data_IF_876916247589
#
_entry.id   IF_876916247589
#
_cell.length_a   1.000
_cell.length_b   1.000
_cell.length_c   1.000
_cell.angle_alpha   90.00
_cell.angle_beta   90.00
_cell.angle_gamma   90.00
#
_symmetry.space_group_name_H-M   'P 1'
#
loop_
_entity.id
_entity.type
_entity.pdbx_description
1 polymer ?
#
# COMPACT_ATOMS: atom_id res chain seq x y z
N UNK A 1 14.65 5.94 -27.14
CA UNK A 1 14.62 4.24 -26.44
C UNK A 1 14.80 4.39 -25.31
N UNK A 2 13.44 4.17 -24.19
CA UNK A 2 13.45 4.40 -22.78
C UNK A 2 14.21 3.28 -22.26
N UNK A 3 15.29 3.70 -21.26
CA UNK A 3 16.36 2.35 -20.53
C UNK A 3 15.52 1.36 -19.97
N UNK A 4 14.31 2.35 -18.95
CA UNK A 4 13.58 1.98 -18.46
C UNK A 4 11.98 1.94 -18.44
N UNK A 5 10.77 1.19 -19.18
CA UNK A 5 9.70 1.81 -18.76
C UNK A 5 8.96 1.12 -17.56
N UNK A 6 8.29 2.16 -16.72
CA UNK A 6 7.38 1.47 -15.78
C UNK A 6 5.79 1.68 -16.24
N UNK A 7 5.28 0.81 -15.62
CA UNK A 7 3.68 0.40 -16.44
C UNK A 7 2.64 0.97 -15.29
N UNK A 8 1.81 1.73 -15.38
CA UNK A 8 1.22 1.96 -13.96
C UNK A 8 1.75 3.19 -13.05
N UNK A 9 0.65 3.92 -12.88
CA UNK A 9 0.74 5.66 -12.47
C UNK A 9 0.11 5.57 -10.81
N UNK A 10 0.21 4.16 -10.31
CA UNK A 10 -0.38 3.96 -8.56
C UNK A 10 1.11 4.24 -8.04
N UNK A 11 0.85 3.82 -6.59
CA UNK A 11 1.95 3.65 -5.51
C UNK A 11 3.06 2.91 -5.64
N UNK A 12 3.12 2.51 -6.54
CA UNK A 12 4.33 0.96 -6.57
C UNK A 12 5.26 2.00 -8.10
N UNK A 13 4.36 2.36 -9.44
CA UNK A 13 5.22 2.70 -10.04
C UNK A 13 5.70 4.00 -9.92
N UNK A 14 5.16 4.85 -9.18
CA UNK A 14 5.48 6.31 -8.87
C UNK A 14 6.86 6.08 -7.88
N UNK A 15 7.11 5.14 -6.97
CA UNK A 15 8.00 5.01 -6.20
C UNK A 15 9.12 4.62 -7.27
N UNK A 16 9.08 3.34 -8.08
CA UNK A 16 9.95 2.80 -8.90
C UNK A 16 10.32 3.96 -10.27
N UNK A 17 9.56 4.40 -10.31
CA UNK A 17 10.16 5.89 -11.13
C UNK A 17 10.98 7.26 -10.71
N UNK A 18 10.72 6.92 -9.19
CA UNK A 18 11.39 8.27 -8.25
C UNK A 18 12.72 7.10 -8.35
N UNK A 19 12.95 6.25 -7.31
CA UNK A 19 14.19 5.13 -7.26
C UNK A 19 15.03 5.37 -8.87
N UNK A 20 14.11 4.79 -10.11
CA UNK A 20 14.60 4.53 -11.11
C UNK A 20 15.13 6.07 -11.47
N UNK A 21 14.82 7.12 -11.35
CA UNK A 21 15.17 8.42 -11.80
C UNK A 21 16.39 9.18 -10.84
N UNK A 22 16.53 8.59 -9.87
CA UNK A 22 17.53 8.95 -8.67
C UNK A 22 18.32 8.55 -8.76
N UNK A 23 18.88 7.28 -9.42
CA UNK A 23 19.81 6.37 -10.02
C UNK A 23 20.25 6.93 -11.62
N UNK A 24 19.83 8.04 -12.17
CA UNK A 24 20.14 8.48 -13.50
C UNK A 24 19.63 7.97 -14.35
N UNK A 25 18.47 6.59 -14.32
CA UNK A 25 18.43 5.94 -15.09
C UNK A 25 17.04 6.80 -16.06
N UNK A 26 17.06 6.84 -17.65
CA UNK A 26 16.38 7.11 -18.29
C UNK A 26 14.92 6.38 -18.61
N UNK A 27 14.13 7.06 -17.95
CA UNK A 27 12.52 6.38 -17.63
C UNK A 27 11.41 6.48 -18.22
N UNK A 28 10.47 5.80 -18.50
CA UNK A 28 9.26 6.47 -19.10
C UNK A 28 8.12 5.80 -18.27
N UNK A 29 7.65 6.26 -17.51
CA UNK A 29 6.07 5.92 -17.06
C UNK A 29 4.92 6.02 -17.55
N UNK A 30 4.36 5.12 -17.96
CA UNK A 30 2.94 5.17 -18.66
C UNK A 30 1.40 4.95 -18.07
N UNK A 31 1.01 5.59 -18.00
CA UNK A 31 -0.71 5.43 -17.10
C UNK A 31 -1.43 5.33 -17.88
N UNK A 32 -2.23 4.70 -18.10
CA UNK A 32 -3.89 4.58 -18.87
C UNK A 32 -4.91 5.78 -18.52
N UNK A 33 -4.83 6.44 -17.16
CA UNK A 33 -5.54 7.29 -16.94
C UNK A 33 -4.90 8.30 -16.04
N UNK A 34 -4.93 8.77 -14.92
CA UNK A 34 -4.55 9.96 -14.44
C UNK A 34 -3.36 8.89 -13.37
N UNK A 35 -2.76 9.83 -12.61
CA UNK A 35 -1.63 9.26 -12.20
C UNK A 35 -2.60 8.61 -10.39
N UNK A 36 -2.26 7.57 -10.03
CA UNK A 36 -3.18 7.23 -8.40
C UNK A 36 -4.64 6.97 -8.88
N UNK A 37 -5.13 6.87 -10.33
CA UNK A 37 -6.75 6.46 -10.66
C UNK A 37 -7.06 5.10 -10.33
N UNK A 38 -6.23 3.72 -9.75
CA UNK A 38 -6.34 2.83 -9.18
C UNK A 38 -6.68 2.59 -7.54
N UNK A 39 -6.67 1.89 -7.02
CA UNK A 39 -6.82 1.33 -5.62
C UNK A 39 -5.79 2.46 -4.72
N UNK A 40 -4.31 3.34 -5.42
CA UNK A 40 -3.66 4.08 -4.85
C UNK A 40 -4.45 5.27 -4.54
N UNK A 41 -5.29 5.53 -5.13
CA UNK A 41 -6.09 7.45 -4.99
C UNK A 41 -7.43 7.03 -3.65
N UNK A 42 -6.80 5.87 -3.22
CA UNK A 42 -7.98 6.02 -1.92
C UNK A 42 -7.81 6.78 -0.73
N UNK A 43 -8.82 6.54 0.33
CA UNK A 43 -8.70 7.61 1.52
C UNK A 43 -8.06 7.40 2.87
N UNK A 44 -8.30 5.95 3.06
CA UNK A 44 -7.34 5.45 3.84
C UNK A 44 -5.79 5.93 4.87
N UNK A 45 -4.84 5.02 3.70
CA UNK A 45 -3.42 5.84 4.04
C UNK A 45 -2.89 5.02 5.13
N UNK A 46 -3.94 4.10 6.10
CA UNK A 46 -3.52 3.58 6.91
C UNK A 46 -1.80 2.65 7.12
N UNK A 47 -0.94 3.28 7.59
CA UNK A 47 0.66 2.12 7.31
C UNK A 47 0.67 1.42 8.74
N UNK A 48 0.39 0.37 8.42
CA UNK A 48 -0.24 -0.96 9.62
C UNK A 48 0.82 -1.89 9.66
N UNK A 49 1.75 -1.83 10.80
CA UNK A 49 2.27 -3.05 11.44
C UNK A 49 1.83 -4.54 10.97
N UNK A 50 2.41 -5.72 10.71
CA UNK A 50 2.45 -6.77 11.41
C UNK A 50 2.13 -6.90 12.88
N UNK A 51 1.72 -8.04 13.13
CA UNK A 51 1.25 -8.60 15.23
C UNK A 51 2.78 -8.46 15.06
N UNK A 52 3.58 -8.42 16.67
CA UNK A 52 4.35 -8.70 16.68
C UNK A 52 5.23 -9.81 17.25
N UNK A 53 4.12 -10.82 17.53
CA UNK A 53 4.14 -12.51 17.68
C UNK A 53 4.42 -13.04 16.14
N UNK A 54 5.26 -14.26 16.13
CA UNK A 54 5.73 -14.86 15.69
C UNK A 54 6.15 -14.70 14.29
N UNK A 55 7.22 -13.81 14.98
CA UNK A 55 8.33 -12.94 13.85
C UNK A 55 9.10 -13.75 13.38
N UNK A 56 9.14 -13.08 11.93
CA UNK A 56 9.44 -14.31 10.60
C UNK A 56 10.25 -13.07 9.59
N UNK A 57 10.55 -13.60 8.44
CA UNK A 57 11.20 -12.51 7.64
C UNK A 57 10.72 -11.26 6.74
N UNK A 58 9.63 -11.88 6.65
CA UNK A 58 8.22 -10.98 6.04
C UNK A 58 7.85 -10.20 7.23
N UNK A 59 7.50 -10.05 8.17
CA UNK A 59 7.42 -9.15 9.68
C UNK A 59 8.57 -8.46 9.42
N UNK A 60 9.75 -8.45 9.15
CA UNK A 60 10.81 -7.58 9.88
C UNK A 60 11.23 -6.76 8.08
N UNK A 61 10.97 -7.78 7.15
CA UNK A 61 10.92 -6.68 5.98
C UNK A 61 10.10 -5.16 6.27
N UNK A 62 8.38 -5.71 6.66
CA UNK A 62 7.62 -4.71 6.88
C UNK A 62 8.37 -3.80 7.67
N UNK A 63 8.73 -4.22 8.83
CA UNK A 63 9.06 -3.55 9.78
C UNK A 63 10.15 -2.35 9.49
N UNK A 64 11.59 -2.78 8.72
CA UNK A 64 12.20 -2.04 8.19
C UNK A 64 11.57 -0.81 7.28
N UNK A 65 10.78 -1.03 6.67
CA UNK A 65 10.05 -0.67 4.77
C UNK A 65 8.96 0.68 6.12
N UNK A 66 8.42 0.47 7.22
CA UNK A 66 7.16 1.47 7.64
C UNK A 66 9.01 1.93 8.67
N UNK A 67 10.19 1.84 9.07
CA UNK A 67 11.44 2.26 10.21
C UNK A 67 11.58 3.41 9.02
N UNK A 68 11.68 2.93 7.55
CA UNK A 68 12.87 3.74 6.90
C UNK A 68 11.80 4.82 5.73
N UNK A 69 10.79 4.24 5.65
CA UNK A 69 9.43 4.86 5.11
C UNK A 69 9.46 6.22 5.47
N UNK A 70 10.16 7.23 7.17
CA UNK A 70 9.96 8.30 7.52
C UNK A 70 10.91 9.36 6.86
N UNK A 71 12.07 8.81 6.70
CA UNK A 71 13.11 9.54 5.85
C UNK A 71 12.86 9.71 4.56
N UNK A 72 12.40 8.53 3.76
CA UNK A 72 11.75 9.14 2.27
C UNK A 72 10.68 9.76 2.41
N UNK A 73 9.83 9.98 3.38
CA UNK A 73 9.10 11.10 3.45
C UNK A 73 9.60 12.64 3.48
N UNK A 74 10.50 12.42 4.12
CA UNK A 74 11.20 13.76 4.96
C UNK A 74 11.60 14.51 3.70
N UNK A 75 12.42 13.53 2.73
CA UNK A 75 13.24 13.76 1.80
C UNK A 75 12.07 14.28 0.34
N UNK A 76 11.20 13.50 0.34
CA UNK A 76 10.26 13.77 -0.95
C UNK A 76 9.62 15.19 -0.51
N UNK A 77 9.01 15.58 0.79
CA UNK A 77 8.53 17.04 1.69
C UNK A 77 9.43 17.99 1.25
N UNK A 78 10.65 17.97 1.73
CA UNK A 78 12.14 18.47 1.48
C UNK A 78 11.74 19.27 0.09
N UNK A 79 12.38 18.23 -1.53
CA UNK A 79 12.17 18.21 -2.64
C UNK A 79 11.24 18.81 -3.05
N UNK A 80 9.77 18.59 -2.75
CA UNK A 80 8.83 19.32 -3.49
C UNK A 80 8.14 20.26 -2.89
N UNK A 81 8.27 20.61 -1.44
CA UNK A 81 7.27 21.69 -0.62
C UNK A 81 6.46 20.86 -0.28
N UNK A 82 6.13 19.33 -0.81
CA UNK A 82 4.61 19.34 -0.48
C UNK A 82 4.21 18.53 0.64
N UNK A 83 3.25 18.59 1.82
CA UNK A 83 3.04 17.34 2.74
C UNK A 83 1.92 16.42 2.02
N UNK A 84 2.46 15.41 2.54
CA UNK A 84 2.40 13.69 2.18
C UNK A 84 0.94 13.54 3.56
N UNK A 85 1.29 14.40 4.31
CA UNK A 85 -0.16 13.83 5.19
C UNK A 85 0.81 12.89 6.42
N UNK A 86 1.96 12.20 6.08
CA UNK A 86 2.73 11.56 7.08
C UNK A 86 2.73 11.79 7.97
N UNK A 87 1.89 11.00 9.39
CA UNK A 87 2.57 10.96 10.66
C UNK A 87 2.57 9.77 11.70
N UNK A 88 3.77 9.69 12.64
CA UNK A 88 3.64 8.05 12.91
C UNK A 88 2.81 8.50 14.53
N UNK A 89 1.51 8.13 14.13
CA UNK A 89 0.22 8.79 15.12
C UNK A 89 0.39 7.26 16.11
N UNK A 90 0.83 6.32 15.84
CA UNK A 90 0.34 5.70 16.23
C UNK A 90 -1.14 4.49 16.20
N UNK A 91 -1.23 3.63 16.62
CA UNK A 91 -2.60 3.03 16.15
C UNK A 91 -2.73 2.42 17.91
N UNK A 92 -4.78 2.81 17.99
CA UNK A 92 -5.24 2.09 19.44
C UNK A 92 -6.14 0.85 18.69
N UNK A 93 -6.43 0.02 19.37
CA UNK A 93 -6.72 -1.10 19.34
C UNK A 93 -7.60 -1.60 20.27
N UNK A 94 -9.21 -1.54 20.80
CA UNK A 94 -9.96 -1.66 21.54
C UNK A 94 -10.13 -3.44 22.20
N UNK A 95 -10.17 -3.52 23.11
CA UNK A 95 -9.95 -4.83 23.62
C UNK A 95 -11.66 -5.35 24.08
N UNK A 96 -12.40 -5.37 23.34
CA UNK A 96 -13.97 -6.18 23.67
C UNK A 96 -14.22 -7.08 24.27
N UNK A 97 -12.59 -7.92 25.05
CA UNK A 97 -13.17 -9.18 25.27
C UNK A 97 -11.77 -9.97 26.00
N UNK A 98 -11.93 -10.44 27.58
CA UNK A 98 -10.59 -10.69 28.27
C UNK A 98 -9.58 -11.45 27.88
N UNK A 99 -9.92 -12.29 26.82
CA UNK A 99 -8.84 -12.86 26.13
C UNK A 99 -8.07 -12.13 25.29
N UNK A 100 -8.73 -11.27 24.41
CA UNK A 100 -7.87 -10.46 23.81
C UNK A 100 -6.73 -9.61 24.54
N UNK A 101 -7.41 -9.45 26.01
CA UNK A 101 -6.30 -8.65 26.55
C UNK A 101 -4.67 -9.71 26.86
N UNK A 102 -5.00 -10.86 27.35
CA UNK A 102 -4.27 -11.67 27.93
C UNK A 102 -3.53 -12.09 26.16
N UNK A 103 -3.54 -11.94 25.50
CA UNK A 103 -3.11 -11.89 24.46
C UNK A 103 -2.42 -10.79 23.41
N UNK A 104 -2.62 -10.08 23.75
CA UNK A 104 -2.41 -8.69 23.53
C UNK A 104 -0.88 -8.01 25.02
N UNK A 105 -1.32 -8.79 26.15
CA UNK A 105 0.17 -8.63 26.73
C UNK A 105 1.55 -9.85 26.39
N UNK A 106 1.14 -10.90 25.64
CA UNK A 106 2.28 -11.30 25.09
C UNK A 106 2.99 -10.80 23.79
N UNK A 107 1.89 -9.81 22.88
CA UNK A 107 2.30 -9.17 21.93
C UNK A 107 3.25 -8.20 22.36
N UNK A 108 3.17 -7.69 24.05
CA UNK A 108 3.74 -6.45 24.52
C UNK A 108 5.58 -7.08 24.59
N UNK A 109 5.69 -8.39 24.65
CA UNK A 109 6.83 -8.65 25.13
C UNK A 109 7.72 -9.01 24.03
N UNK A 110 6.92 -9.60 22.64
CA UNK A 110 7.60 -9.68 21.51
C UNK A 110 7.89 -8.55 20.74
N UNK A 111 6.94 -7.36 21.25
CA UNK A 111 7.10 -5.69 20.31
C UNK A 111 8.39 -5.45 21.23
N UNK A 112 8.74 -5.59 22.60
CA UNK A 112 9.92 -5.14 22.91
C UNK A 112 11.03 -5.64 22.54
N UNK A 113 11.22 -7.18 22.03
CA UNK A 113 12.11 -7.77 21.56
C UNK A 113 12.30 -7.67 19.80
N UNK A 114 11.71 -6.92 19.46
CA UNK A 114 11.28 -6.97 17.42
C UNK A 114 11.45 -5.73 17.40
N UNK A 115 10.69 -4.58 17.77
CA UNK A 115 10.39 -3.20 17.12
C UNK A 115 11.54 -2.94 17.25
N UNK A 116 12.59 -3.00 17.34
CA UNK A 116 13.69 -2.02 17.54
C UNK A 116 15.03 -1.76 16.37
N UNK A 117 14.80 -0.88 15.73
CA UNK A 117 15.92 -0.01 14.79
C UNK A 117 16.98 1.03 15.13
N UNK A 118 18.28 -0.01 15.55
CA UNK A 118 19.13 1.06 16.38
C UNK A 118 18.89 1.53 17.53
N UNK A 119 19.12 3.10 17.98
CA UNK A 119 18.47 3.59 19.28
C UNK A 119 16.89 3.60 19.24
N UNK A 120 16.38 3.53 17.93
CA UNK A 120 15.09 3.84 17.75
C UNK A 120 14.25 2.52 18.63
N UNK A 121 13.08 2.52 19.49
CA UNK A 121 12.17 1.53 19.95
C UNK A 121 10.95 2.12 19.66
N UNK A 122 10.15 0.83 19.35
CA UNK A 122 8.54 1.25 19.01
C UNK A 122 7.97 -0.04 20.01
N UNK A 123 7.08 0.85 20.67
CA UNK A 123 5.44 -0.26 21.88
C UNK A 123 4.88 -0.35 21.03
N UNK A 124 4.26 -1.81 22.28
CA UNK A 124 3.08 -1.84 21.89
C UNK A 124 2.41 -2.06 23.54
N UNK A 125 1.85 -1.21 23.88
CA UNK A 125 1.34 -0.75 25.06
C UNK A 125 -0.02 -1.38 25.29
N UNK A 126 -0.89 -1.96 26.59
CA UNK A 126 -1.65 -2.34 27.05
C UNK A 126 -2.21 -0.81 28.23
N UNK A 127 -3.11 -0.50 27.85
CA UNK A 127 -3.51 0.22 28.95
C UNK A 127 -5.59 0.33 29.21
N UNK A 128 -5.56 1.25 29.86
CA UNK A 128 -7.41 1.13 30.13
C UNK A 128 -8.06 2.53 29.47
N UNK A 129 -8.85 2.68 29.45
CA UNK A 129 -9.70 3.65 28.40
C UNK A 129 -10.58 4.68 29.58
N UNK A 130 -10.24 6.10 30.02
CA UNK A 130 -10.99 6.77 30.93
C UNK A 130 -12.53 6.57 30.50
N UNK A 131 -12.98 7.14 31.90
CA UNK A 131 -14.54 7.32 31.47
C UNK A 131 -14.93 8.54 30.53
N UNK A 132 -15.70 8.86 29.57
CA UNK A 132 -15.82 9.84 28.51
C UNK A 132 -14.84 9.78 27.28
N UNK A 133 -14.15 9.09 27.34
CA UNK A 133 -13.22 8.65 26.09
C UNK A 133 -13.91 8.76 24.87
N UNK A 134 -14.14 9.37 23.70
CA UNK A 134 -14.53 9.43 22.60
C UNK A 134 -14.03 8.73 21.06
N UNK A 135 -12.58 8.57 21.34
CA UNK A 135 -11.52 8.08 20.66
C UNK A 135 -10.46 6.70 21.18
N UNK A 136 -10.71 5.45 21.43
CA UNK A 136 -12.53 5.03 21.19
C UNK A 136 -13.11 5.21 22.00
N UNK A 137 -14.08 4.99 22.35
CA UNK A 137 -15.49 4.84 23.53
C UNK A 137 -15.00 4.07 24.10
N UNK A 138 -15.05 4.17 25.49
CA UNK A 138 -15.06 3.43 26.84
C UNK A 138 -15.52 2.19 26.81
N UNK A 139 -17.34 2.74 26.04
CA UNK A 139 -18.02 1.38 25.98
C UNK A 139 -16.93 -0.48 25.39
N UNK A 140 -16.80 0.66 24.23
CA UNK A 140 -16.06 -0.55 22.89
C UNK A 140 -14.49 -1.49 23.74
N UNK A 141 -13.95 -0.57 24.85
CA UNK A 141 -12.92 -1.10 25.28
C UNK A 141 -12.83 -1.65 26.57
N UNK A 142 -14.24 -2.10 26.94
CA UNK A 142 -14.25 -3.23 28.57
C UNK A 142 -12.99 -3.51 29.15
N UNK A 143 -12.45 -3.85 28.33
CA UNK A 143 -10.98 -5.01 28.62
C UNK A 143 -9.62 -4.10 28.07
N UNK A 144 -9.92 -2.86 28.28
CA UNK A 144 -8.41 -1.92 27.67
C UNK A 144 -8.71 -1.70 26.33
N UNK A 145 -7.29 -1.13 25.93
CA UNK A 145 -6.67 -1.04 24.57
C UNK A 145 -5.60 -1.26 24.48
N UNK A 146 -4.89 -1.36 23.11
CA UNK A 146 -3.97 -1.58 23.31
C UNK A 146 -3.24 -0.02 22.16
N UNK A 147 -2.14 0.19 22.77
CA UNK A 147 -1.74 1.33 21.96
C UNK A 147 -0.69 0.90 21.36
N UNK A 148 -0.45 1.15 20.12
CA UNK A 148 1.31 0.55 19.40
C UNK A 148 2.18 2.43 19.05
N UNK A 149 2.79 2.36 19.01
CA UNK A 149 3.80 3.54 18.62
C UNK A 149 4.52 3.39 17.07
N UNK A 150 4.26 1.99 16.41
CA UNK A 150 4.81 1.90 15.13
C UNK A 150 4.07 2.38 13.84
N UNK A 151 2.62 2.35 13.98
CA UNK A 151 2.10 3.21 12.91
C UNK A 151 2.16 4.02 12.52
N UNK A 152 1.82 4.13 11.74
CA UNK A 152 2.01 5.62 11.03
C UNK A 152 0.41 5.74 10.13
N UNK A 153 0.26 7.04 9.19
CA UNK A 153 -0.70 7.28 8.20
C UNK A 153 -0.36 8.41 7.34
N UNK A 154 -0.45 8.22 5.63
CA UNK A 154 -0.32 9.00 5.07
C UNK A 154 -1.45 9.24 4.76
N UNK A 155 -1.77 10.68 3.77
CA UNK A 155 -3.05 11.05 2.72
C UNK A 155 -2.69 10.65 1.79
N UNK A 156 -3.01 9.42 1.28
CA UNK A 156 -2.82 8.59 -0.15
C UNK A 156 -2.10 9.53 -1.08
N UNK A 157 -3.49 10.69 -1.75
CA UNK A 157 -3.47 11.21 -2.90
C UNK A 157 -2.46 12.46 -3.15
N UNK A 158 -2.12 12.53 -1.60
CA UNK A 158 -0.96 13.78 -1.34
C UNK A 158 -0.01 13.18 -1.48
N UNK A 159 0.79 12.36 -0.82
CA UNK A 159 1.61 11.45 -1.41
C UNK A 159 2.01 10.87 -2.73
N UNK A 160 0.62 11.15 -3.55
CA UNK A 160 0.89 10.71 -4.84
C UNK A 160 1.37 11.89 -5.61
N UNK A 161 1.13 12.77 -5.13
CA UNK A 161 0.91 14.45 -6.06
C UNK A 161 2.71 14.86 -5.64
N UNK A 162 2.93 14.31 -4.29
CA UNK A 162 4.76 14.61 -3.91
C UNK A 162 5.24 13.86 -4.78
N UNK A 163 5.09 12.76 -4.96
CA UNK A 163 5.95 11.77 -5.88
C UNK A 163 5.66 12.11 -7.39
N UNK A 164 4.60 12.53 -7.76
CA UNK A 164 4.86 12.96 -9.35
C UNK A 164 5.25 14.50 -9.39
N UNK A 165 5.38 15.09 -8.27
CA UNK A 165 6.46 16.45 -8.03
C UNK A 165 7.40 16.60 -8.50
N UNK A 166 8.36 15.41 -7.74
CA UNK A 166 9.34 15.12 -7.12
C UNK A 166 9.93 14.18 -8.88
N UNK A 167 8.90 13.79 -9.63
CA UNK A 167 9.64 13.45 -10.93
C UNK A 167 9.88 14.36 -11.71
N UNK A 168 8.97 15.81 -11.75
CA UNK A 168 9.36 16.65 -12.96
C UNK A 168 10.94 17.32 -12.32
N UNK A 169 11.35 16.99 -11.18
CA UNK A 169 12.95 17.19 -10.98
C UNK A 169 13.87 16.60 -11.53
N UNK A 170 13.41 15.57 -12.14
CA UNK A 170 14.15 14.14 -12.62
C UNK A 170 14.34 14.65 -14.46
N UNK A 171 15.08 15.48 -15.10
CA UNK A 171 15.09 15.40 -16.43
C UNK A 171 15.18 14.33 -17.62
N UNK A 172 15.67 13.25 -17.10
CA UNK A 172 15.27 12.29 -18.00
C UNK A 172 14.31 10.91 -17.81
N UNK A 173 13.34 11.31 -16.27
CA UNK A 173 12.09 11.31 -16.57
C UNK A 173 10.84 11.09 -17.02
N UNK A 174 10.17 10.49 -17.71
CA UNK A 174 9.34 10.82 -19.02
C UNK A 174 7.98 10.50 -18.40
N UNK A 175 6.98 11.33 -17.89
CA UNK A 175 5.75 10.52 -17.70
C UNK A 175 4.38 10.72 -18.86
N UNK A 176 3.84 9.82 -19.32
CA UNK A 176 2.69 9.91 -20.36
C UNK A 176 1.73 9.26 -19.32
N UNK A 177 0.61 10.19 -19.42
CA UNK A 177 -0.84 9.68 -19.33
C UNK A 177 -1.82 9.79 -20.24
N UNK A 178 -2.46 8.68 -20.33
CA UNK A 178 -3.68 8.44 -21.30
C UNK A 178 -3.19 7.05 -22.24
N UNK A 179 -2.31 6.72 -21.47
CA UNK A 179 -1.41 5.51 -22.64
C UNK A 179 -1.98 4.11 -22.16
N UNK A 180 -2.81 3.33 -22.37
CA UNK A 180 -3.66 2.09 -22.42
C UNK A 180 -2.73 1.23 -23.81
N UNK A 181 -2.37 0.08 -22.59
CA UNK A 181 -1.56 -0.89 -23.21
C UNK A 181 -2.65 -1.71 -24.10
N UNK A 182 -2.36 -2.04 -25.30
CA UNK A 182 -2.72 -3.21 -26.50
C UNK A 182 -2.17 -4.95 -26.00
N UNK A 183 -0.55 -4.46 -25.74
CA UNK A 183 -0.03 -5.65 -25.86
C UNK A 183 1.72 -5.71 -25.53
N UNK A 184 1.90 -6.53 -24.58
CA UNK A 184 3.75 -6.66 -24.32
C UNK A 184 4.12 -7.74 -25.11
N UNK A 185 5.42 -7.11 -25.50
CA UNK A 185 6.42 -8.70 -26.27
C UNK A 185 7.52 -8.25 -25.43
N UNK A 186 7.98 -8.79 -24.46
CA UNK A 186 9.34 -8.95 -23.62
C UNK A 186 10.57 -8.95 -24.49
N UNK A 187 10.25 -10.61 -25.59
CA UNK A 187 11.29 -10.99 -26.17
C UNK A 187 11.68 -9.85 -27.41
N UNK A 188 10.65 -9.13 -27.52
CA UNK A 188 11.42 -8.24 -28.36
C UNK A 188 11.45 -6.72 -27.35
N UNK A 189 11.44 -6.60 -26.56
CA UNK A 189 11.87 -5.57 -26.27
C UNK A 189 10.58 -4.68 -26.34
N UNK A 190 9.04 -4.81 -26.44
CA UNK A 190 8.82 -3.57 -26.94
C UNK A 190 7.23 -3.81 -26.69
N UNK A 191 6.66 -2.88 -26.45
CA UNK A 191 5.27 -2.74 -25.88
C UNK A 191 4.12 -1.68 -26.74
N UNK A 192 2.82 -2.60 -27.12
CA UNK A 192 1.87 -1.84 -27.85
C UNK A 192 0.85 -0.99 -27.18
N UNK A 193 0.31 0.37 -27.69
CA UNK A 193 -0.17 0.89 -26.66
C UNK A 193 -1.81 1.12 -28.19
N UNK A 194 -3.01 1.05 -26.74
CA UNK A 194 -4.11 0.83 -28.01
C UNK A 194 -4.51 2.09 -29.07
N UNK A 195 -3.65 3.20 -29.14
CA UNK A 195 -3.94 4.25 -30.20
C UNK A 195 -2.72 3.89 -31.26
N UNK A 196 -2.09 2.52 -31.42
CA UNK A 196 -1.13 2.19 -32.28
C UNK A 196 0.13 2.59 -32.41
N UNK A 197 0.81 3.18 -31.55
CA UNK A 197 1.99 3.67 -30.64
C UNK A 197 2.39 2.43 -30.28
N UNK A 198 3.88 2.51 -30.57
CA UNK A 198 4.87 1.27 -30.30
C UNK A 198 5.95 1.95 -29.34
N UNK A 199 6.48 1.29 -28.07
CA UNK A 199 7.45 1.91 -27.25
C UNK A 199 8.14 0.79 -27.42
N UNK A 200 9.57 0.80 -27.80
CA UNK A 200 10.64 -0.13 -27.52
C UNK A 200 11.48 0.24 -25.93
N UNK A 201 12.12 -0.57 -25.47
CA UNK A 201 12.41 -0.66 -23.95
C UNK A 201 13.41 -1.73 -23.53
N UNK A 202 14.70 -1.16 -22.82
CA UNK A 202 15.79 -2.01 -22.07
C UNK A 202 15.26 -2.90 -21.24
N UNK A 203 14.50 -2.21 -20.18
CA UNK A 203 13.62 -3.00 -18.96
C UNK A 203 12.39 -2.72 -19.02
N UNK A 204 11.26 -3.62 -18.51
CA UNK A 204 9.92 -2.97 -17.81
C UNK A 204 9.96 -3.76 -17.14
N UNK A 205 8.86 -2.62 -15.86
CA UNK A 205 8.78 -2.82 -14.60
C UNK A 205 6.96 -2.70 -14.98
N UNK A 206 6.31 -4.03 -14.71
CA UNK A 206 5.03 -3.93 -14.36
C UNK A 206 3.87 -3.73 -13.05
N UNK A 207 3.71 -2.53 -13.11
CA UNK A 207 3.26 -1.81 -11.52
C UNK A 207 1.78 -1.57 -11.52
N UNK A 208 0.97 -1.86 -12.72
CA UNK A 208 -0.62 -1.63 -12.76
C UNK A 208 -1.46 -1.88 -12.12
N UNK A 209 -0.79 -2.66 -11.05
CA UNK A 209 -2.13 -3.12 -10.19
C UNK A 209 -2.77 -4.09 -10.62
N UNK A 210 -3.80 -4.24 -10.23
CA UNK A 210 -4.95 -5.56 -10.56
C UNK A 210 -4.65 -5.67 -12.20
N UNK A 211 -4.60 -4.66 -13.30
CA UNK A 211 -4.14 -5.12 -14.48
C UNK A 211 -2.76 -5.81 -14.99
N UNK A 212 -1.79 -5.82 -14.07
CA UNK A 212 -0.44 -6.70 -13.88
C UNK A 212 -1.08 -7.78 -14.41
N UNK A 213 -1.79 -8.45 -13.56
CA UNK A 213 -2.38 -9.78 -13.27
C UNK A 213 -2.46 -10.52 -15.09
N UNK A 214 -3.48 -9.88 -15.59
CA UNK A 214 -3.89 -10.15 -17.15
C UNK A 214 -2.72 -9.97 -18.09
N UNK A 215 -1.83 -8.88 -17.59
CA UNK A 215 -0.53 -9.26 -18.37
C UNK A 215 0.87 -10.18 -18.02
N UNK A 216 0.46 -10.33 -16.88
CA UNK A 216 1.72 -11.55 -16.93
C UNK A 216 1.04 -12.93 -17.04
N UNK A 217 -0.43 -13.39 -16.62
CA UNK A 217 -1.37 -14.27 -17.17
C UNK A 217 -1.28 -14.64 -18.81
N UNK A 218 -0.92 -13.83 -19.58
CA UNK A 218 -1.03 -13.89 -21.13
C UNK A 218 0.58 -14.05 -21.32
N UNK A 219 1.67 -14.02 -20.75
CA UNK A 219 3.04 -14.28 -20.55
C UNK A 219 3.01 -15.45 -20.14
N UNK A 220 2.55 -15.95 -19.17
CA UNK A 220 2.95 -16.84 -18.37
C UNK A 220 2.01 -17.84 -19.55
N UNK A 221 2.80 -18.83 -20.61
CA UNK A 221 2.47 -19.82 -21.11
C UNK A 221 1.52 -20.97 -20.89
N UNK A 222 1.55 -21.64 -19.68
CA UNK A 222 1.35 -22.78 -18.91
C UNK A 222 0.70 -22.78 -17.35
N UNK A 223 0.24 -21.37 -17.00
CA UNK A 223 -0.41 -21.42 -15.76
C UNK A 223 -2.26 -21.69 -16.30
N UNK A 224 -2.89 -22.23 -15.41
CA UNK A 224 -4.34 -22.62 -16.02
C UNK A 224 -4.86 -22.11 -14.97
N UNK A 225 -4.47 -21.02 -13.66
CA UNK A 225 -4.96 -20.26 -12.23
C UNK A 225 -3.87 -19.11 -12.44
N UNK A 226 -5.14 -17.98 -12.34
CA UNK A 226 -4.73 -17.03 -12.64
C UNK A 226 -3.61 -16.42 -11.10
N UNK A 227 -2.62 -15.18 -11.87
CA UNK A 227 -1.94 -14.67 -11.03
C UNK A 227 -1.88 -13.83 -9.74
N UNK A 228 -3.52 -13.70 -10.00
CA UNK A 228 -4.01 -12.41 -8.80
C UNK A 228 -5.22 -12.42 -9.22
N UNK A 229 -6.12 -11.66 -8.41
CA UNK A 229 -7.45 -10.73 -8.23
C UNK A 229 -7.73 -9.69 -7.78
N UNK A 230 -9.03 -9.33 -7.98
CA UNK A 230 -9.13 -7.66 -7.57
C UNK A 230 -9.97 -8.02 -6.32
N UNK A 231 -9.97 -7.40 -5.62
CA UNK A 231 -10.75 -7.28 -4.12
C UNK A 231 -10.93 -5.17 -3.95
N UNK A 232 -12.27 -5.37 -4.17
CA UNK A 232 -13.02 -4.19 -4.13
C UNK A 232 -13.04 -4.40 -2.66
N UNK A 233 -12.77 -2.97 -2.37
CA UNK A 233 -13.15 -1.97 -1.26
C UNK A 233 -13.45 -0.84 -0.86
N UNK A 234 -13.96 -0.24 0.03
CA UNK A 234 -15.19 1.10 0.22
C UNK A 234 -14.86 1.78 1.45
N UNK A 235 -14.52 3.18 1.11
CA UNK A 235 -14.20 4.26 2.09
C UNK A 235 -15.09 4.99 2.17
N UNK A 236 -15.16 5.82 2.93
CA UNK A 236 -15.71 7.31 3.44
C UNK A 236 -14.33 8.12 3.96
N UNK A 237 -14.63 9.40 3.58
CA UNK A 237 -14.01 10.50 4.22
C UNK A 237 -15.18 11.57 5.30
N UNK A 238 -14.95 11.76 6.29
CA UNK A 238 -16.11 12.38 7.18
C UNK A 238 -15.73 13.82 7.64
N UNK A 239 -16.18 14.93 7.40
CA UNK A 239 -15.88 16.05 8.03
C UNK A 239 -16.12 16.18 9.54
N UNK A 240 -15.11 15.92 10.19
CA UNK A 240 -14.92 15.97 11.67
C UNK A 240 -13.89 17.40 12.39
N UNK A 241 -14.05 17.42 13.18
CA UNK A 241 -13.65 18.00 14.37
C UNK A 241 -12.35 17.74 14.61
N UNK A 242 -11.65 16.81 14.48
CA UNK A 242 -10.64 15.86 15.46
C UNK A 242 -9.61 16.21 15.10
N UNK A 243 -8.85 15.68 16.33
CA UNK A 243 -7.31 16.01 16.38
C UNK A 243 -6.31 15.42 15.21
N UNK A 244 -5.91 16.15 14.42
CA UNK A 244 -5.05 15.37 13.65
C UNK A 244 -3.79 14.30 14.09
N UNK A 245 -3.67 14.60 15.30
CA UNK A 245 -2.70 14.12 16.16
C UNK A 245 -3.02 12.96 16.79
N UNK A 246 -4.33 12.63 17.10
CA UNK A 246 -5.53 11.72 17.43
C UNK A 246 -4.35 9.28 17.02
N UNK A 247 -4.28 8.59 17.61
CA UNK A 247 -4.07 7.71 17.14
C UNK A 247 -4.83 7.00 16.11
N UNK A 248 -4.93 6.44 14.76
CA UNK A 248 -5.30 5.62 13.94
C UNK A 248 -5.88 4.53 14.96
N UNK A 249 -7.61 4.09 14.90
CA UNK A 249 -8.95 3.57 15.45
C UNK A 249 -8.72 2.26 14.66
N UNK A 250 -7.96 0.87 14.66
CA UNK A 250 -8.82 -0.40 14.41
C UNK A 250 -8.84 -1.21 14.63
N UNK A 251 -10.18 -1.93 14.18
CA UNK A 251 -10.75 -3.19 14.83
C UNK A 251 -11.54 -4.05 13.75
N UNK A 252 -11.96 -5.25 13.73
CA UNK A 252 -12.08 -5.72 13.20
C UNK A 252 -12.91 -5.46 11.62
N UNK A 253 -11.37 -5.45 10.85
CA UNK A 253 -10.89 -4.23 9.54
C UNK A 253 -11.89 -3.16 9.33
N UNK A 254 -12.07 -2.41 10.41
CA UNK A 254 -12.69 -1.33 10.29
C UNK A 254 -11.04 -0.45 10.89
N UNK A 255 -10.77 0.55 10.21
CA UNK A 255 -9.86 1.70 10.32
C UNK A 255 -10.67 3.15 10.26
N UNK A 256 -10.41 3.87 11.46
CA UNK A 256 -10.49 5.30 11.26
C UNK A 256 -9.21 5.99 11.32
N UNK A 257 -9.12 6.56 10.41
CA UNK A 257 -7.65 7.63 10.39
C UNK A 257 -8.05 8.77 10.05
N UNK A 258 -7.42 9.67 11.31
CA UNK A 258 -7.45 11.00 11.18
C UNK A 258 -6.55 11.92 10.14
N UNK A 259 -7.02 12.68 9.22
CA UNK A 259 -5.54 13.30 8.70
C UNK A 259 -5.75 14.62 8.98
N UNK A 260 -4.70 15.62 8.52
CA UNK A 260 -4.05 17.05 8.77
C UNK A 260 -5.28 17.98 8.69
N UNK A 261 -6.08 17.64 7.38
CA UNK A 261 -6.92 18.70 7.25
C UNK A 261 -8.45 18.81 7.69
N UNK A 262 -8.47 18.55 9.24
CA UNK A 262 -9.71 17.98 10.31
C UNK A 262 -10.77 16.69 8.85
N UNK A 263 -10.59 16.12 7.81
CA UNK A 263 -10.88 14.71 7.95
C UNK A 263 -10.08 13.69 8.33
N UNK A 264 -11.66 12.98 8.47
CA UNK A 264 -11.42 11.51 9.25
C UNK A 264 -11.68 10.59 8.21
N UNK A 265 -10.66 9.62 7.45
CA UNK A 265 -11.26 8.23 6.39
C UNK A 265 -11.46 7.27 7.33
N UNK A 266 -12.88 6.77 6.84
CA UNK A 266 -13.09 5.46 7.67
C UNK A 266 -13.41 4.34 6.66
N UNK A 267 -13.15 3.31 6.78
CA UNK A 267 -13.06 1.98 6.10
C UNK A 267 -12.34 0.93 6.64
N UNK A 268 -12.36 -0.51 5.53
CA UNK A 268 -12.70 -0.02 4.43
C UNK A 268 -13.00 -2.20 4.42
N UNK A 269 -14.60 -2.05 3.19
CA UNK A 269 -14.87 -3.39 2.90
C UNK A 269 -13.75 -4.48 2.23
N UNK A 270 -13.82 -5.32 2.24
CA UNK A 270 -13.07 -6.21 1.73
C UNK A 270 -13.63 -7.42 0.80
N UNK A 271 -14.30 -6.95 -0.18
CA UNK A 271 -15.18 -7.94 -1.01
C UNK A 271 -14.41 -8.83 -2.20
N UNK A 272 -14.37 -9.92 -2.35
CA UNK A 272 -13.97 -10.61 -3.14
C UNK A 272 -15.19 -10.57 -4.21
N UNK A 273 -16.41 -10.96 -4.65
CA UNK A 273 -17.36 -10.67 -5.48
C UNK A 273 -18.33 -9.46 -5.13
N UNK A 274 -18.73 -8.93 -6.37
CA UNK A 274 -18.85 -7.51 -6.74
C UNK A 274 -19.50 -6.96 -8.14
N UNK A 275 -20.55 -6.54 -8.10
CA UNK A 275 -21.19 -6.37 -9.52
C UNK A 275 -20.54 -5.23 -10.11
N UNK A 276 -20.52 -4.12 -9.71
CA UNK A 276 -20.06 -2.52 -9.18
C UNK A 276 -18.85 -2.56 -8.89
N UNK A 277 -17.78 -2.26 -9.67
CA UNK A 277 -16.19 -2.54 -8.82
C UNK A 277 -15.99 -0.50 -8.21
N UNK A 278 -16.41 -0.11 -8.60
CA UNK A 278 -16.22 1.93 -8.45
C UNK A 278 -17.24 2.17 -7.79
N UNK A 279 -18.62 1.35 -7.65
CA UNK A 279 -19.12 1.83 -6.95
C UNK A 279 -19.79 1.63 -5.06
N UNK A 280 -20.13 2.58 -4.30
CA UNK A 280 -20.16 2.29 -2.92
C UNK A 280 -21.58 1.77 -2.69
N UNK A 281 -22.18 1.15 -1.56
CA UNK A 281 -22.98 0.53 -1.41
C UNK A 281 -23.68 0.24 0.07
N UNK A 282 -24.52 -0.48 0.77
CA UNK A 282 -25.50 -0.41 1.97
C UNK A 282 -23.95 -0.94 3.11
N UNK A 283 -23.00 -1.47 2.63
CA UNK A 283 -21.88 -1.83 3.53
C UNK A 283 -20.80 -0.99 3.75
N UNK A 284 -21.00 0.11 2.76
CA UNK A 284 -20.38 1.38 3.58
C UNK A 284 -21.02 2.41 4.79
N UNK A 285 -22.07 1.97 4.48
CA UNK A 285 -23.14 2.92 5.11
C UNK A 285 -23.13 1.91 6.37
N UNK A 286 -23.03 1.00 6.72
CA UNK A 286 -22.59 0.27 8.34
C UNK A 286 -21.59 0.09 8.50
N UNK A 287 -20.17 0.47 7.70
CA UNK A 287 -19.25 0.69 8.47
C UNK A 287 -19.25 2.06 8.65
N UNK A 288 -19.39 2.88 8.07
CA UNK A 288 -19.39 4.59 8.88
C UNK A 288 -20.58 4.91 10.37
N UNK A 289 -21.47 3.89 10.27
CA UNK A 289 -22.20 3.58 11.77
C UNK A 289 -21.51 3.13 12.62
N UNK A 290 -20.73 1.86 12.44
CA UNK A 290 -19.50 1.24 13.60
C UNK A 290 -18.78 2.28 13.87
N UNK A 291 -18.25 3.12 12.94
CA UNK A 291 -17.01 3.78 13.53
C UNK A 291 -17.81 4.93 14.10
N UNK A 292 -19.21 5.51 13.91
CA UNK A 292 -20.04 6.88 14.84
C UNK A 292 -19.58 6.12 16.13
N UNK A 293 -20.31 4.57 16.51
CA UNK A 293 -20.54 3.70 17.59
C UNK A 293 -18.91 3.37 18.20
N UNK A 294 -18.28 3.39 17.56
CA UNK A 294 -16.62 2.91 17.59
C UNK A 294 -15.62 4.18 18.36
N UNK A 295 -16.09 5.54 17.83
CA UNK A 295 -15.42 6.20 18.15
C UNK A 295 -16.66 8.00 17.91
N UNK A 296 -16.84 8.36 18.87
CA UNK A 296 -18.55 9.26 19.07
C UNK A 296 -17.93 10.49 18.76
N UNK A 297 -16.44 10.76 18.72
CA UNK A 297 -16.20 12.27 17.69
C UNK A 297 -16.65 12.47 16.77
N UNK A 298 -17.18 10.91 15.65
CA UNK A 298 -17.84 11.25 14.27
C UNK A 298 -19.21 11.48 14.53
N UNK A 299 -19.87 11.37 15.56
CA UNK A 299 -21.82 11.46 15.33
C UNK A 299 -21.67 12.65 14.79
N UNK A 300 -22.55 12.59 13.72
CA UNK A 300 -22.95 13.68 12.92
C UNK A 300 -22.12 14.31 12.12
N UNK A 301 -21.24 13.72 12.25
CA UNK A 301 -20.15 13.76 10.73
C UNK A 301 -20.71 13.90 9.65
N UNK A 302 -20.02 15.06 8.65
CA UNK A 302 -20.42 14.94 7.02
C UNK A 302 -19.96 14.08 6.43
N UNK A 303 -20.47 13.06 5.52
CA UNK A 303 -19.96 12.25 4.68
C UNK A 303 -19.14 13.40 3.21
N UNK A 304 -18.16 13.68 3.18
CA UNK A 304 -17.93 14.74 2.20
C UNK A 304 -17.59 13.70 1.09
N UNK A 305 -16.81 12.55 1.12
CA UNK A 305 -16.36 11.58 -0.06
C UNK A 305 -16.78 10.49 0.01
N UNK A 306 -17.49 9.38 -1.06
CA UNK A 306 -17.65 7.85 -0.54
C UNK A 306 -16.63 7.44 -2.10
N UNK A 307 -15.54 6.40 -1.24
CA UNK A 307 -14.86 5.80 -2.51
C UNK A 307 -15.03 4.54 -2.75
N UNK A 308 -14.81 3.90 -3.87
CA UNK A 308 -14.71 2.14 -4.15
C UNK A 308 -13.63 1.88 -5.00
N UNK A 309 -12.67 0.93 -5.01
CA UNK A 309 -11.73 0.71 -5.51
C UNK A 309 -10.97 -1.18 -5.78
N UNK A 310 -10.12 -1.13 -6.67
CA UNK A 310 -9.62 -2.48 -6.44
C UNK A 310 -8.54 -2.67 -6.51
N UNK A 311 -8.31 -3.53 -5.11
CA UNK A 311 -7.13 -3.49 -4.59
C UNK A 311 -6.36 -4.91 -5.23
N UNK A 312 -4.83 -4.87 -5.92
CA UNK A 312 -4.51 -5.83 -6.45
C UNK A 312 -3.84 -7.27 -5.25
N UNK A 313 -4.73 -8.21 -5.31
CA UNK A 313 -3.99 -9.57 -4.58
C UNK A 313 -3.53 -10.51 -5.30
N UNK A 314 -2.57 -10.95 -5.29
CA UNK A 314 -1.73 -12.25 -5.79
C UNK A 314 -2.33 -13.69 -4.99
N UNK A 315 -2.16 -14.30 -5.64
CA UNK A 315 -2.58 -15.95 -5.64
C UNK A 315 -2.72 -16.10 -4.07
N UNK A 316 -0.82 -16.07 -4.09
CA UNK A 316 -0.29 -16.53 -2.12
C UNK A 316 -0.43 -14.92 -1.08
N UNK A 317 -1.42 -13.73 -1.56
CA UNK A 317 -1.56 -12.99 -0.79
C UNK A 317 -0.10 -11.88 -0.51
N UNK A 318 0.90 -12.32 -0.89
CA UNK A 318 2.36 -11.78 -0.34
C UNK A 318 2.00 -10.32 -2.14
N UNK A 319 2.86 -9.92 -1.89
CA UNK A 319 3.89 -8.99 -2.75
C UNK A 319 4.09 -9.83 -4.22
N UNK A 320 3.62 -9.30 -5.09
CA UNK A 320 4.99 -10.17 -6.24
C UNK A 320 5.43 -9.32 -7.24
N UNK A 321 7.61 -9.47 -7.05
CA UNK A 321 8.41 -8.54 -6.79
C UNK A 321 9.31 -9.16 -7.64
N UNK A 322 10.50 -8.28 -8.31
CA UNK A 322 11.09 -8.83 -8.97
C UNK A 322 11.19 -9.10 -10.19
N UNK A 323 12.21 -9.95 -10.83
CA UNK A 323 12.65 -10.19 -12.57
C UNK A 323 11.63 -11.55 -12.67
N UNK A 324 10.80 -11.43 -13.88
CA UNK A 324 9.92 -12.48 -14.03
C UNK A 324 10.61 -13.68 -14.70
N UNK A 325 10.63 -14.75 -14.31
CA UNK A 325 11.53 -16.72 -14.71
C UNK A 325 11.99 -16.64 -15.81
N UNK A 326 10.95 -16.49 -17.10
CA UNK A 326 10.96 -16.55 -18.37
C UNK A 326 11.19 -15.67 -18.95
N UNK A 327 11.34 -13.89 -18.42
CA UNK A 327 12.09 -12.76 -19.53
C UNK A 327 12.90 -12.06 -18.06
N UNK A 328 14.42 -12.00 -19.14
CA UNK A 328 15.48 -10.85 -18.36
C UNK A 328 15.14 -9.62 -18.21
N UNK A 329 14.58 -9.01 -18.87
CA UNK A 329 14.45 -7.69 -18.91
C UNK A 329 13.07 -6.78 -18.86
N UNK A 330 11.67 -8.38 -18.32
CA UNK A 330 10.46 -7.82 -17.23
C UNK A 330 10.67 -8.22 -15.79
N UNK A 331 10.23 -7.40 -15.04
CA UNK A 331 10.28 -7.01 -13.55
C UNK A 331 8.91 -6.86 -13.55
N UNK A 332 8.05 -7.02 -12.16
CA UNK A 332 7.18 -7.31 -11.40
C UNK A 332 7.37 -6.59 -10.39
N UNK A 333 5.98 -6.04 -9.97
CA UNK A 333 6.00 -5.09 -9.46
C UNK A 333 4.79 -4.54 -8.70
N UNK A 334 4.11 -5.53 -8.36
CA UNK A 334 2.12 -5.30 -7.95
C UNK A 334 1.64 -6.48 -6.52
N UNK A 335 0.63 -6.35 -6.72
CA UNK A 335 -0.12 -7.33 -5.62
C UNK A 335 0.44 -7.15 -3.28
N UNK A 336 0.60 -5.60 -3.50
CA UNK A 336 0.91 -5.11 -2.46
C UNK A 336 0.01 -5.34 -1.31
N UNK A 337 -1.80 -5.35 -2.19
CA UNK A 337 -3.05 -5.46 -1.23
C UNK A 337 -3.05 -4.50 -0.51
N UNK A 338 -3.35 -4.25 0.81
CA UNK A 338 -3.33 -3.64 2.03
C UNK A 338 -2.08 -2.69 2.57
N UNK A 339 -0.50 -3.37 2.20
CA UNK A 339 0.80 -2.68 2.86
C UNK A 339 0.92 -1.98 1.94
N UNK A 340 0.76 -2.00 0.38
CA UNK A 340 0.93 -1.34 -0.44
C UNK A 340 1.97 0.44 -0.04
N UNK A 341 1.41 1.05 0.31
CA UNK A 341 1.93 2.67 0.73
C UNK A 341 2.78 2.26 2.22
N UNK A 342 2.89 1.21 3.06
CA UNK A 342 4.25 1.38 4.27
C UNK A 342 4.94 0.60 3.66
N UNK A 343 5.08 -0.31 2.11
CA UNK A 343 6.48 -0.78 1.70
C UNK A 343 6.93 -0.62 0.50
N UNK A 344 6.16 -0.09 -0.75
CA UNK A 344 6.35 0.07 -2.23
C UNK A 344 7.92 0.96 -2.35
N UNK A 345 8.31 1.74 -1.71
CA UNK A 345 9.99 2.67 -1.92
C UNK A 345 10.64 2.01 -1.72
N UNK A 346 10.78 0.57 -0.47
CA UNK A 346 11.65 -0.47 -0.37
C UNK A 346 11.32 -1.78 -1.85
N UNK A 347 10.41 -1.66 -2.11
CA UNK A 347 10.08 -2.92 -2.96
C UNK A 347 10.62 -2.55 -4.54
N UNK A 348 10.32 -0.99 -4.98
CA UNK A 348 10.34 -0.10 -5.65
C UNK A 348 12.17 -0.44 -5.55
N UNK A 349 13.04 -0.20 -4.77
CA UNK A 349 14.32 -0.19 -4.47
C UNK A 349 14.90 -1.60 -5.11
N UNK A 350 14.50 -2.55 -4.36
CA UNK A 350 14.68 -3.80 -4.54
C UNK A 350 14.41 -4.30 -6.12
N UNK A 351 13.66 -4.33 -6.71
CA UNK A 351 13.33 -4.15 -8.53
C UNK A 351 14.34 -3.45 -9.12
N UNK A 352 14.61 -2.03 -8.88
CA UNK A 352 15.70 -1.73 -9.18
C UNK A 352 17.17 -2.11 -9.36
N UNK A 353 17.62 -2.25 -8.04
CA UNK A 353 18.73 -2.90 -8.02
C UNK A 353 18.87 -3.85 -8.21
N UNK A 354 17.79 -5.21 -8.11
CA UNK A 354 17.95 -6.59 -9.37
C UNK A 354 18.40 -6.04 -10.65
N UNK A 355 17.22 -4.73 -11.06
CA UNK A 355 18.10 -4.48 -12.62
C UNK A 355 19.13 -4.26 -13.01
N UNK A 356 19.36 -3.45 -12.22
CA UNK A 356 21.29 -3.52 -12.28
C UNK A 356 21.94 -4.23 -12.04
N UNK A 357 21.74 -4.97 -11.35
CA UNK A 357 22.24 -6.57 -11.21
C UNK A 357 23.09 -6.17 -9.77
N UNK A 358 22.60 -5.35 -9.10
CA UNK A 358 23.23 -4.97 -7.58
C UNK A 358 22.20 -4.82 -6.46
N UNK A 359 21.61 -6.06 -6.03
CA UNK A 359 21.04 -6.43 -4.82
C UNK A 359 21.31 -6.05 -3.65
N UNK A 360 20.51 -5.17 -2.66
CA UNK A 360 21.30 -4.66 -1.51
C UNK A 360 20.26 -4.81 -0.76
N UNK A 361 18.91 -5.47 -0.85
CA UNK A 361 17.69 -5.81 0.11
C UNK A 361 17.40 -7.24 -0.36
N UNK A 362 17.54 -7.95 0.78
CA UNK A 362 16.97 -9.34 1.00
C UNK A 362 15.14 -9.24 0.62
N UNK A 363 14.54 -10.28 0.19
CA UNK A 363 13.53 -10.11 -0.79
C UNK A 363 12.72 -11.48 0.03
N UNK A 364 12.16 -11.29 1.28
CA UNK A 364 11.34 -12.53 1.27
C UNK A 364 11.12 -13.47 0.17
N UNK A 365 10.98 -14.92 0.49
CA UNK A 365 11.25 -15.18 -1.04
C UNK A 365 9.95 -15.85 -1.24
N UNK A 366 8.71 -15.46 -0.95
CA UNK A 366 7.38 -15.97 -1.20
C UNK A 366 6.86 -14.16 -1.63
N UNK A 367 7.61 -13.36 -1.39
CA UNK A 367 7.96 -12.05 -2.16
C UNK A 367 8.04 -11.78 -3.58
N UNK A 368 8.88 -13.09 -4.10
CA UNK A 368 9.66 -13.27 -4.90
C UNK A 368 8.46 -13.29 -6.43
N UNK A 369 8.81 -12.73 -7.48
CA UNK A 369 7.98 -13.02 -8.38
C UNK A 369 8.18 -14.29 -9.34
N UNK A 370 9.57 -15.19 -9.09
CA UNK A 370 9.78 -16.60 -9.46
C UNK A 370 8.92 -17.47 -8.50
N UNK A 371 8.54 -17.18 -7.17
CA UNK A 371 7.69 -18.11 -6.35
C UNK A 371 6.61 -18.23 -6.57
N UNK A 372 6.06 -16.69 -7.19
CA UNK A 372 4.54 -16.95 -7.18
C UNK A 372 4.31 -18.10 -8.72
N UNK A 373 5.20 -17.51 -10.03
CA UNK A 373 5.38 -18.74 -10.89
C UNK A 373 5.40 -19.67 -10.58
N UNK A 374 6.11 -20.13 -9.79
CA UNK A 374 6.93 -21.68 -9.65
C UNK A 374 5.36 -22.03 -8.92
N UNK A 375 4.91 -21.42 -7.69
CA UNK A 375 3.38 -21.74 -7.15
C UNK A 375 2.33 -22.28 -8.56
N UNK A 376 2.04 -21.27 -9.30
CA UNK A 376 1.09 -21.04 -10.34
C UNK A 376 1.13 -22.38 -11.57
N UNK A 377 2.82 -23.05 -11.47
CA UNK A 377 3.08 -24.01 -12.25
C UNK A 377 2.72 -25.33 -11.79
N UNK A 378 2.46 -25.15 -10.06
CA UNK A 378 2.22 -26.85 -9.63
C UNK A 378 0.81 -26.77 -9.76
N UNK A 379 0.28 -25.47 -9.76
CA UNK A 379 -1.40 -26.04 -9.99
C UNK A 379 -2.26 -26.11 -11.23
N UNK A 380 -1.20 -26.34 -12.96
CA UNK A 380 -1.56 -26.87 -13.56
C UNK A 380 -1.26 -28.10 -13.77
#
# INVERSE_FOLDING_TARGET
MSEVLIVGGGIMGLWAALTAGRAGIPTCLIERKSMGAGASGGLLGALMPHMPDRWNAKKQFQFDALVSLEDEIAELQETTGLSTGYRRCGRVMPLGKQHLREIALGHEQDAAQHWVAGERRFHWHIGDVDAGCDWPAAEAAPFGIVHDTLAARVAPRRLLRALEAALKHLPHVRVEQGAEIASLDPRRGRLSLADGRAVSFGHCILAAGVESFGLIDRLALSAQAPSGNAVKGQAALLGADVDPAMPIIFTDGLYIVPHEDGHVAVGSTSENRFDEPFSTDAQLDALIRRAEALAPALRGAQVIERWAGLRPKATGREPMVGRHPDYDNLFVLTGGFKVSFGIAHVLARVVVDEMLGQPTIDLPEPFTCAHHIAALRQLA
#
